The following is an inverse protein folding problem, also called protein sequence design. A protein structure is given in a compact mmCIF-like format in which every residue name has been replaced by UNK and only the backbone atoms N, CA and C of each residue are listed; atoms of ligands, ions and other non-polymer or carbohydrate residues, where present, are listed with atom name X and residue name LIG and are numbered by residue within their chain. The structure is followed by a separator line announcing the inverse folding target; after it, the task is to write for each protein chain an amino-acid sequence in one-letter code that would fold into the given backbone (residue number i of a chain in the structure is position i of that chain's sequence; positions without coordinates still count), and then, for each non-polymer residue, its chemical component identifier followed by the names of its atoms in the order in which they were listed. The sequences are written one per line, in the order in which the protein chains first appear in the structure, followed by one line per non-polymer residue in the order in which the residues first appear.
data_IF_337785036352
#
_entry.id   IF_337785036352
#
_cell.length_a   1.000
_cell.length_b   1.000
_cell.length_c   1.000
_cell.angle_alpha   90.00
_cell.angle_beta   90.00
_cell.angle_gamma   90.00
#
_symmetry.space_group_name_H-M   'P 1'
#
loop_
_entity.id
_entity.type
_entity.pdbx_description
1 polymer ?
#
# COMPACT_ATOMS: atom_id res chain seq x y z
N UNK A 1 18.31 -18.71 18.26
CA UNK A 1 16.61 -19.38 18.52
C UNK A 1 15.26 -18.53 17.53
N UNK A 2 15.43 -19.05 15.95
CA UNK A 2 14.69 -18.82 15.46
C UNK A 2 13.12 -18.88 16.03
N UNK A 3 12.37 -17.72 16.22
CA UNK A 3 10.99 -17.82 16.51
C UNK A 3 10.10 -18.60 15.11
N UNK A 4 9.74 -19.66 15.72
CA UNK A 4 9.11 -20.55 14.77
C UNK A 4 7.57 -19.84 14.43
N UNK A 5 7.88 -19.48 13.30
CA UNK A 5 6.60 -19.16 12.55
C UNK A 5 6.22 -18.41 11.31
N UNK A 6 7.58 -17.59 10.87
CA UNK A 6 8.09 -16.15 9.29
C UNK A 6 9.38 -16.99 8.94
N UNK A 7 9.14 -16.94 7.47
CA UNK A 7 10.58 -17.22 6.88
C UNK A 7 10.31 -15.97 5.83
N UNK A 8 11.48 -15.26 5.87
CA UNK A 8 11.54 -13.86 4.91
C UNK A 8 12.21 -14.53 3.64
N UNK A 9 11.01 -13.68 2.51
CA UNK A 9 11.43 -14.28 1.56
C UNK A 9 11.89 -13.30 0.53
N UNK A 10 11.58 -11.91 0.58
CA UNK A 10 12.34 -10.77 -0.20
C UNK A 10 12.15 -9.62 0.68
N UNK A 11 13.45 -8.67 0.41
CA UNK A 11 13.20 -7.35 0.72
C UNK A 11 13.33 -6.50 -0.02
N UNK A 12 12.92 -5.42 -0.07
CA UNK A 12 12.12 -4.31 -0.77
C UNK A 12 13.18 -3.10 -0.27
N UNK A 13 13.95 -2.67 0.37
CA UNK A 13 14.52 -1.61 0.72
C UNK A 13 14.39 -1.76 2.11
N UNK A 14 13.74 -1.23 2.68
CA UNK A 14 13.47 -1.24 4.41
C UNK A 14 12.21 -2.32 4.33
N UNK A 15 11.17 -2.18 4.08
CA UNK A 15 10.32 -3.40 3.33
C UNK A 15 10.73 -5.05 3.65
N UNK A 16 10.09 -5.79 4.36
CA UNK A 16 10.32 -7.31 3.83
C UNK A 16 9.35 -8.07 3.97
N UNK A 17 8.88 -8.86 3.48
CA UNK A 17 7.82 -9.82 2.85
C UNK A 17 8.53 -11.45 3.75
N UNK A 18 7.28 -11.71 4.68
CA UNK A 18 7.65 -12.55 5.32
C UNK A 18 6.60 -13.93 4.82
N UNK A 19 6.74 -15.06 4.95
CA UNK A 19 6.02 -16.30 4.38
C UNK A 19 6.09 -16.85 6.01
N UNK A 20 4.39 -16.70 6.76
CA UNK A 20 4.11 -17.52 7.84
C UNK A 20 4.08 -18.86 7.33
N UNK A 21 4.27 -19.80 8.45
CA UNK A 21 3.74 -21.25 8.20
C UNK A 21 2.30 -21.72 7.81
N UNK A 22 1.24 -20.92 8.03
CA UNK A 22 -0.16 -20.59 7.67
C UNK A 22 0.05 -20.36 6.05
N UNK A 23 0.66 -20.19 5.60
CA UNK A 23 1.13 -19.92 3.86
C UNK A 23 0.66 -18.72 3.39
N UNK A 24 0.34 -17.49 4.74
CA UNK A 24 0.23 -15.87 4.56
C UNK A 24 1.28 -15.67 4.15
N UNK A 25 1.14 -14.32 3.71
CA UNK A 25 2.67 -13.32 3.40
C UNK A 25 1.65 -11.90 4.28
N UNK A 26 2.76 -11.37 5.06
CA UNK A 26 2.76 -10.47 5.84
C UNK A 26 4.09 -9.31 5.56
N UNK A 27 3.68 -8.24 5.15
CA UNK A 27 4.81 -7.18 4.82
C UNK A 27 5.34 -6.55 6.40
N UNK A 28 6.34 -6.51 6.45
CA UNK A 28 7.02 -5.85 7.77
C UNK A 28 7.89 -4.64 7.39
N UNK A 29 7.80 -3.75 7.79
CA UNK A 29 8.60 -2.20 7.69
C UNK A 29 8.24 -1.75 6.57
N UNK A 30 9.45 -0.83 5.78
CA UNK A 30 9.13 -0.06 4.73
C UNK A 30 8.28 1.46 4.99
N UNK A 31 8.52 1.60 4.19
CA UNK A 31 7.44 3.42 3.67
C UNK A 31 6.10 2.35 2.67
N UNK A 32 5.16 2.99 2.23
CA UNK A 32 3.95 2.84 1.72
C UNK A 32 4.27 2.50 0.16
N UNK A 33 5.28 3.12 -0.33
CA UNK A 33 5.96 3.15 -1.63
C UNK A 33 6.48 1.72 -1.40
N UNK A 34 7.76 1.35 -0.89
CA UNK A 34 8.56 0.29 -0.46
C UNK A 34 7.31 -1.01 -0.20
N UNK A 35 6.19 -0.92 0.35
CA UNK A 35 5.02 -2.23 0.39
C UNK A 35 4.65 -2.24 -0.97
N UNK A 36 4.42 -1.18 -1.38
CA UNK A 36 3.43 -1.16 -2.80
C UNK A 36 4.53 -2.04 -3.96
N UNK A 37 5.81 -1.82 -3.99
CA UNK A 37 6.79 -2.80 -4.80
C UNK A 37 6.47 -3.90 -4.60
N UNK A 38 6.54 -4.63 -3.53
CA UNK A 38 6.34 -5.80 -2.99
C UNK A 38 5.07 -6.58 -2.95
N UNK A 39 4.07 -6.17 -3.32
CA UNK A 39 2.68 -6.38 -3.37
C UNK A 39 3.01 -6.36 -4.80
N UNK A 40 3.36 -5.64 -5.89
CA UNK A 40 3.46 -5.27 -7.53
C UNK A 40 4.08 -6.83 -7.55
N UNK A 41 5.39 -7.12 -6.86
CA UNK A 41 6.40 -8.31 -7.39
C UNK A 41 5.80 -9.12 -7.03
N UNK A 42 5.11 -9.70 -5.78
CA UNK A 42 4.33 -10.86 -5.28
C UNK A 42 3.21 -10.93 -6.03
N UNK A 43 2.68 -9.95 -6.84
CA UNK A 43 1.13 -10.04 -8.08
C UNK A 43 2.03 -11.05 -9.24
N UNK A 44 3.60 -10.66 -9.05
CA UNK A 44 3.58 -11.32 -10.42
C UNK A 44 4.37 -12.60 -10.36
N UNK A 45 5.28 -12.79 -8.95
CA UNK A 45 6.15 -14.00 -8.81
C UNK A 45 5.12 -15.17 -7.71
N UNK A 46 4.51 -14.75 -7.01
CA UNK A 46 3.91 -15.50 -6.37
C UNK A 46 2.01 -15.15 -6.15
N UNK A 47 1.54 -15.82 -7.18
CA UNK A 47 0.28 -16.22 -7.42
C UNK A 47 -0.90 -16.53 -6.55
N UNK A 48 -0.33 -17.13 -5.79
CA UNK A 48 -1.10 -17.55 -4.68
C UNK A 48 -0.47 -17.32 -3.06
N UNK A 49 -0.31 -16.22 -3.34
CA UNK A 49 -0.02 -14.60 -2.03
C UNK A 49 -1.09 -14.42 -1.96
N UNK A 50 -1.58 -14.42 -0.76
CA UNK A 50 -2.72 -13.96 0.40
C UNK A 50 -2.00 -13.38 1.25
N UNK A 51 -2.21 -12.08 1.49
CA UNK A 51 -2.18 -11.22 2.04
C UNK A 51 -3.16 -10.45 2.85
N UNK A 52 -2.81 -10.21 4.16
CA UNK A 52 -4.20 -10.17 5.33
C UNK A 52 -4.32 -8.81 4.95
N UNK A 53 -6.00 -8.38 4.32
CA UNK A 53 -6.11 -7.07 3.82
C UNK A 53 -6.27 -6.32 5.16
N UNK A 54 -5.14 -5.38 5.06
CA UNK A 54 -4.70 -4.22 6.15
C UNK A 54 -6.15 -3.66 5.51
N UNK A 55 -7.58 -3.67 5.98
CA UNK A 55 -8.46 -2.90 5.67
C UNK A 55 -7.60 -1.18 6.55
N UNK A 56 -7.46 -0.34 5.81
CA UNK A 56 -6.67 0.82 6.21
C UNK A 56 -7.71 1.88 6.58
N UNK A 57 -8.18 2.37 7.38
CA UNK A 57 -9.49 3.09 7.48
C UNK A 57 -9.40 4.05 6.14
N UNK A 58 -10.35 4.25 5.17
CA UNK A 58 -10.56 5.05 4.37
C UNK A 58 -10.80 6.32 4.89
N UNK A 59 -10.00 7.45 3.94
CA UNK A 59 -10.07 8.92 4.69
C UNK A 59 -11.33 9.10 4.53
N UNK A 60 -12.55 9.60 5.52
CA UNK A 60 -13.78 10.31 5.21
C UNK A 60 -13.00 11.44 3.78
N UNK A 61 -13.99 11.00 2.62
CA UNK A 61 -14.52 11.42 1.49
C UNK A 61 -14.51 13.13 1.62
N UNK A 62 -13.38 14.30 1.75
CA UNK A 62 -13.70 15.32 2.01
C UNK A 62 -14.99 15.91 0.86
N UNK A 63 -15.99 15.71 1.60
CA UNK A 63 -16.88 16.43 1.08
C UNK A 63 -16.98 17.90 1.44
N UNK A 64 -16.65 18.90 1.07
CA UNK A 64 -16.45 19.89 0.81
C UNK A 64 -15.50 21.06 0.32
N UNK A 65 -15.59 21.07 -0.86
CA UNK A 65 -15.45 22.60 -1.23
C UNK A 65 -15.47 22.98 -2.95
N UNK A 66 -16.98 23.74 -2.87
CA UNK A 66 -17.04 24.12 -4.24
C UNK A 66 -16.13 24.45 -4.79
N UNK A 67 -15.57 24.71 -6.15
CA UNK A 67 -14.69 25.39 -6.70
C UNK A 67 -15.45 26.76 -6.72
N UNK A 68 -14.20 28.18 -6.28
CA UNK A 68 -14.79 29.47 -6.50
C UNK A 68 -14.70 29.49 -7.91
N UNK A 69 -15.24 29.83 -8.41
CA UNK A 69 -16.23 30.13 -9.80
C UNK A 69 -15.20 31.68 -9.62
N UNK A 70 -14.22 31.59 -10.42
CA UNK A 70 -13.34 32.99 -10.62
C UNK A 70 -14.19 33.60 -11.67
N UNK A 71 -14.66 35.04 -11.02
CA UNK A 71 -15.69 35.29 -12.30
C UNK A 71 -14.64 35.79 -13.22
N UNK A 72 -14.34 36.02 -14.38
CA UNK A 72 -13.97 36.86 -15.73
C UNK A 72 -14.72 37.78 -15.77
N UNK A 73 -13.83 38.86 -15.13
CA UNK A 73 -14.27 40.44 -15.79
C UNK A 73 -14.09 40.63 -17.29
N UNK A 74 -14.86 40.93 -18.09
CA UNK A 74 -14.32 41.17 -19.72
C UNK A 74 -14.47 42.50 -19.17
N UNK A 75 -13.36 43.37 -19.26
CA UNK A 75 -12.55 44.71 -19.69
C UNK A 75 -12.80 45.04 -21.44
N UNK A 76 -13.94 45.65 -21.87
CA UNK A 76 -14.40 46.02 -22.87
C UNK A 76 -12.94 47.28 -23.15
N UNK A 77 -12.01 47.74 -23.67
CA UNK A 77 -11.46 48.51 -24.72
C UNK A 77 -12.24 48.77 -26.46
#
# INVERSE_FOLDING_TARGET
MWRAGTEAVASFGTATLHRRRDGRYELRGGTAAEQQEALDWASICQHDAVFPVLLAPRPPARRGRPAARRSMQVVRS
#
